data_IF_290116892864
#
_entry.id   IF_290116892864
#
_cell.length_a   1.000
_cell.length_b   1.000
_cell.length_c   1.000
_cell.angle_alpha   90.00
_cell.angle_beta   90.00
_cell.angle_gamma   90.00
#
_symmetry.space_group_name_H-M   'P 1'
#
loop_
_entity.id
_entity.type
_entity.pdbx_description
1 polymer ?
#
# COMPACT_ATOMS: atom_id res chain seq x y z
N UNK A 1 13.02 -8.49 -25.40
CA UNK A 1 11.51 -8.44 -24.51
C UNK A 1 11.68 -7.46 -23.99
N UNK A 2 10.65 -6.67 -24.25
CA UNK A 2 10.41 -5.54 -23.61
C UNK A 2 9.42 -5.37 -22.11
N UNK A 3 10.38 -5.06 -21.58
CA UNK A 3 10.11 -5.39 -19.74
C UNK A 3 8.81 -4.29 -19.39
N UNK A 4 7.47 -5.14 -19.71
CA UNK A 4 6.41 -4.26 -19.35
C UNK A 4 6.07 -3.50 -17.69
N UNK A 5 6.26 -2.64 -17.89
CA UNK A 5 6.57 -1.53 -16.89
C UNK A 5 5.27 -2.32 -15.89
N UNK A 6 4.40 -2.24 -14.64
CA UNK A 6 3.83 -2.84 -13.95
C UNK A 6 3.20 -1.64 -13.51
N UNK A 7 1.77 -1.29 -13.52
CA UNK A 7 1.00 -0.41 -13.46
C UNK A 7 1.45 -0.29 -11.29
N UNK A 8 1.46 -1.16 -10.74
CA UNK A 8 1.75 -1.07 -9.11
C UNK A 8 3.12 -1.90 -9.03
N UNK A 9 4.15 -1.79 -8.31
CA UNK A 9 5.19 -2.03 -8.30
C UNK A 9 6.14 -2.13 -6.41
N UNK A 10 5.65 -3.04 -5.75
CA UNK A 10 5.59 -3.19 -4.02
C UNK A 10 6.98 -4.47 -4.19
N UNK A 11 7.71 -4.01 -3.23
CA UNK A 11 8.95 -4.60 -3.26
C UNK A 11 9.50 -4.30 -1.72
N UNK A 12 9.19 -5.25 -0.77
CA UNK A 12 9.82 -5.42 0.74
C UNK A 12 8.74 -4.84 1.44
N UNK A 13 7.20 -4.42 1.10
CA UNK A 13 6.32 -3.47 2.22
C UNK A 13 6.05 -4.11 3.49
N UNK A 14 6.66 -3.51 4.22
CA UNK A 14 6.23 -3.15 6.46
C UNK A 14 5.72 -2.24 6.34
N UNK A 15 5.07 -3.09 7.33
CA UNK A 15 3.90 -1.82 8.44
C UNK A 15 3.95 -2.62 9.91
N UNK A 16 5.02 -1.28 10.49
CA UNK A 16 5.09 -1.41 11.59
C UNK A 16 4.08 -0.77 13.25
N UNK A 17 3.94 -1.03 13.55
CA UNK A 17 2.53 -0.48 14.67
C UNK A 17 3.29 -0.72 16.34
N UNK A 18 3.46 0.62 16.89
CA UNK A 18 3.85 0.93 18.26
C UNK A 18 2.51 0.44 18.80
N UNK A 19 3.22 -0.32 20.15
CA UNK A 19 2.04 -0.59 21.56
C UNK A 19 2.65 -0.30 22.34
N UNK A 20 2.04 -0.87 23.28
CA UNK A 20 2.57 -1.16 25.09
C UNK A 20 3.45 -1.88 25.11
N UNK A 21 3.65 -2.88 24.35
CA UNK A 21 4.10 -4.12 24.51
C UNK A 21 5.22 -4.42 23.60
N UNK A 22 5.62 -3.48 22.76
CA UNK A 22 5.99 -3.51 22.06
C UNK A 22 5.87 -3.51 20.27
N UNK A 23 6.30 -3.29 19.40
CA UNK A 23 6.05 -3.40 17.66
C UNK A 23 5.34 -4.21 17.27
N UNK A 24 4.43 -4.34 16.84
CA UNK A 24 3.29 -5.37 15.94
C UNK A 24 3.69 -4.79 14.98
N UNK A 25 4.69 -6.12 13.64
CA UNK A 25 4.70 -6.23 12.69
C UNK A 25 3.97 -6.62 12.07
N UNK A 26 2.31 -5.54 11.19
CA UNK A 26 1.42 -6.08 10.76
C UNK A 26 1.99 -6.72 9.27
N UNK A 27 2.59 -6.50 8.67
CA UNK A 27 3.38 -6.46 7.49
C UNK A 27 4.34 -7.22 7.24
N UNK A 28 5.16 -8.20 6.68
CA UNK A 28 6.50 -8.89 7.07
C UNK A 28 7.53 -8.40 5.54
N UNK A 29 7.52 -7.85 4.97
CA UNK A 29 8.18 -8.04 3.86
C UNK A 29 7.58 -8.41 2.06
N UNK A 30 6.15 -7.85 2.33
CA UNK A 30 5.70 -8.51 1.18
C UNK A 30 6.17 -7.87 -0.32
N UNK A 31 6.15 -8.69 -1.00
CA UNK A 31 6.12 -7.99 -2.62
C UNK A 31 5.76 -8.52 -3.85
N UNK A 32 4.68 -8.04 -4.63
CA UNK A 32 4.00 -7.88 -5.86
C UNK A 32 3.91 -7.16 -6.48
N UNK A 33 3.64 -7.32 -7.69
CA UNK A 33 2.93 -6.57 -9.16
C UNK A 33 1.50 -6.62 -9.14
N UNK A 34 1.69 -5.53 -10.02
CA UNK A 34 0.17 -5.29 -10.72
C UNK A 34 0.13 -5.12 -12.23
N UNK A 35 0.00 -5.42 -12.91
CA UNK A 35 -0.04 -5.11 -14.58
C UNK A 35 -1.52 -4.30 -14.97
N UNK A 36 -1.48 -3.52 -15.86
CA UNK A 36 -2.62 -2.74 -16.17
C UNK A 36 -3.56 -3.82 -16.85
N UNK A 37 -4.47 -3.80 -16.68
CA UNK A 37 -5.83 -4.42 -16.75
C UNK A 37 -6.22 -5.90 -15.82
N UNK A 38 -5.47 -6.18 -14.88
CA UNK A 38 -5.30 -7.29 -13.86
C UNK A 38 -5.58 -6.92 -12.63
N UNK A 39 -6.33 -7.88 -12.21
CA UNK A 39 -6.97 -7.91 -10.66
C UNK A 39 -6.08 -9.18 -10.06
N UNK A 40 -5.46 -7.91 -8.78
CA UNK A 40 -4.79 -8.95 -7.85
C UNK A 40 -5.50 -8.85 -6.19
N UNK A 41 -5.94 -10.09 -6.07
CA UNK A 41 -6.90 -10.85 -4.75
C UNK A 41 -5.65 -10.65 -3.62
N UNK A 42 -6.14 -10.48 -2.60
CA UNK A 42 -5.17 -10.28 -1.09
C UNK A 42 -6.00 -11.38 -0.35
N UNK A 43 -5.49 -12.11 0.10
CA UNK A 43 -6.41 -13.22 0.71
C UNK A 43 -5.83 -14.02 2.26
N UNK A 44 -6.49 -13.79 2.84
CA UNK A 44 -6.06 -14.89 4.16
C UNK A 44 -6.74 -14.76 5.80
N UNK A 45 -6.51 -15.18 6.91
CA UNK A 45 -7.12 -15.09 7.72
C UNK A 45 -7.24 -13.92 8.52
N UNK A 46 -8.12 -13.24 9.44
CA UNK A 46 -8.51 -12.28 10.23
C UNK A 46 -6.99 -12.00 11.00
N UNK A 47 -6.23 -10.48 11.20
CA UNK A 47 -5.27 -10.14 11.74
C UNK A 47 -4.26 -10.38 11.07
N UNK A 48 -4.31 -11.24 9.42
CA UNK A 48 -2.71 -11.54 8.12
C UNK A 48 -2.42 -10.37 7.95
N UNK A 49 -2.62 -9.49 7.98
CA UNK A 49 -1.96 -7.67 7.70
C UNK A 49 -2.67 -7.46 5.92
N UNK A 50 -3.82 -8.28 5.22
CA UNK A 50 -5.02 -7.84 4.31
C UNK A 50 -5.05 -6.22 4.25
N UNK A 51 -5.95 -5.98 5.07
CA UNK A 51 -6.64 -4.79 5.34
C UNK A 51 -4.96 -3.58 5.37
N UNK A 52 -3.71 -3.99 6.39
CA UNK A 52 -2.92 -3.12 6.32
C UNK A 52 -2.01 -2.92 4.84
N UNK A 53 -2.22 -4.29 4.36
CA UNK A 53 -1.49 -3.84 3.21
C UNK A 53 -2.21 -2.68 2.37
N UNK A 54 -3.42 -3.38 2.09
CA UNK A 54 -4.22 -2.14 1.40
C UNK A 54 -4.37 -0.51 1.83
N UNK A 55 -4.38 -0.18 3.52
CA UNK A 55 -4.23 1.17 3.67
C UNK A 55 -2.76 1.54 3.62
N UNK A 56 -2.13 0.77 3.31
CA UNK A 56 -0.25 1.09 3.11
C UNK A 56 -0.04 1.28 1.77
N UNK A 57 -0.69 1.29 1.11
CA UNK A 57 -0.52 1.29 -0.65
C UNK A 57 -1.48 2.70 -0.78
N UNK A 58 -2.37 3.09 -0.19
CA UNK A 58 -3.32 4.05 0.07
C UNK A 58 -2.94 5.56 1.04
N UNK A 59 -1.75 5.14 1.32
CA UNK A 59 -1.37 6.17 2.31
C UNK A 59 -1.99 6.68 3.28
N UNK A 60 -3.23 5.62 3.92
CA UNK A 60 -4.19 5.77 4.75
C UNK A 60 -4.09 5.21 6.21
N UNK A 61 -2.46 4.94 6.50
CA UNK A 61 -2.56 3.94 7.65
C UNK A 61 -2.62 5.10 9.01
N UNK A 62 -3.11 4.55 10.18
CA UNK A 62 -3.36 4.97 11.20
C UNK A 62 -2.23 5.42 11.74
N UNK A 63 -2.08 7.04 12.41
CA UNK A 63 -1.07 7.94 12.26
C UNK A 63 0.26 7.10 13.61
N UNK A 64 0.01 6.04 14.29
CA UNK A 64 0.86 5.51 14.75
C UNK A 64 2.09 4.69 13.69
N UNK A 65 1.42 3.95 12.84
CA UNK A 65 1.43 2.74 12.20
C UNK A 65 2.71 3.87 10.67
N UNK A 66 3.83 2.78 10.47
CA UNK A 66 4.65 3.05 10.11
C UNK A 66 4.80 2.14 8.64
N UNK A 67 4.37 2.73 7.57
CA UNK A 67 5.17 1.97 6.37
C UNK A 67 6.52 1.89 6.04
N UNK A 68 7.32 0.97 5.40
CA UNK A 68 8.54 1.15 4.90
C UNK A 68 8.40 0.01 3.53
N UNK A 69 9.21 0.70 2.56
CA UNK A 69 9.20 -0.62 1.13
C UNK A 69 10.57 -0.16 0.55
N UNK A 70 11.03 -1.04 -0.04
CA UNK A 70 12.01 -1.04 -0.82
C UNK A 70 11.97 -0.01 -2.09
N UNK A 71 10.71 -0.56 -2.80
CA UNK A 71 10.07 0.03 -3.71
C UNK A 71 8.58 -0.07 -3.43
N UNK A 72 7.72 1.51 -3.61
CA UNK A 72 6.62 1.28 -3.55
C UNK A 72 6.14 2.40 -5.01
N UNK A 73 5.69 2.01 -5.95
CA UNK A 73 5.51 2.78 -7.53
C UNK A 73 4.17 2.17 -7.82
N UNK A 74 3.53 3.36 -8.27
CA UNK A 74 2.59 3.72 -9.07
C UNK A 74 2.43 4.39 -10.50
N UNK A 75 2.65 3.41 -11.32
CA UNK A 75 3.39 3.53 -12.75
C UNK A 75 4.54 4.96 -13.14
N UNK A 76 4.18 5.76 -13.21
CA UNK A 76 5.44 7.15 -12.83
C UNK A 76 5.90 7.40 -11.76
N UNK A 77 5.19 7.45 -10.67
CA UNK A 77 5.01 7.94 -9.36
C UNK A 77 5.40 7.12 -8.17
N UNK A 78 7.00 7.30 -7.46
CA UNK A 78 7.11 6.86 -6.85
C UNK A 78 6.71 7.48 -5.31
N UNK A 79 5.60 6.71 -4.94
CA UNK A 79 5.14 6.84 -3.34
C UNK A 79 5.90 6.62 -2.67
N UNK A 80 7.24 7.09 -2.29
CA UNK A 80 7.57 6.75 -0.87
C UNK A 80 8.92 8.06 -0.97
N UNK A 81 8.71 9.01 -2.18
CA UNK A 81 9.15 10.24 -2.30
C UNK A 81 8.82 11.05 -2.18
N UNK A 82 7.35 10.97 -2.70
CA UNK A 82 6.17 11.67 -3.07
C UNK A 82 5.79 12.74 -1.26
N UNK A 83 5.58 14.37 -1.68
CA UNK A 83 4.98 14.76 -0.31
C UNK A 83 3.05 14.53 -0.45
N UNK A 84 2.55 14.28 0.87
CA UNK A 84 1.16 14.14 1.04
C UNK A 84 0.32 15.27 -0.37
N UNK A 85 1.06 16.73 -0.25
CA UNK A 85 0.19 17.48 -1.21
C UNK A 85 0.55 16.93 -2.75
N UNK A 86 1.60 16.12 -2.88
CA UNK A 86 1.60 15.66 -4.42
C UNK A 86 0.76 14.53 -5.00
N UNK A 87 0.57 13.47 -3.52
CA UNK A 87 -0.51 12.96 -3.69
C UNK A 87 -1.82 12.94 -3.62
N UNK A 88 -2.14 13.63 -3.06
CA UNK A 88 -3.61 14.36 -3.19
C UNK A 88 -3.69 14.94 -4.60
N UNK A 89 -2.78 15.81 -5.38
CA UNK A 89 -2.96 15.82 -6.33
C UNK A 89 -2.80 14.75 -7.58
N UNK A 90 -1.97 14.15 -7.99
CA UNK A 90 -1.66 13.11 -8.70
C UNK A 90 -2.10 11.94 -8.58
N UNK A 91 -2.37 11.31 -7.38
CA UNK A 91 -2.64 10.21 -7.12
C UNK A 91 -4.25 9.49 -6.37
N UNK A 92 -4.81 10.26 -5.34
CA UNK A 92 -5.78 10.01 -4.73
C UNK A 92 -7.12 10.82 -5.89
N UNK A 93 -8.00 9.96 -6.30
CA UNK A 93 -9.39 9.71 -6.84
C UNK A 93 -8.91 9.30 -7.77
N UNK A 94 -7.84 10.29 -9.02
CA UNK A 94 -7.39 9.94 -10.48
C UNK A 94 -7.19 8.76 -10.65
N UNK A 95 -6.07 8.12 -9.65
CA UNK A 95 -5.29 7.01 -10.13
C UNK A 95 -5.05 5.94 -9.53
N UNK A 96 -5.36 6.29 -7.61
CA UNK A 96 -6.18 5.83 -6.89
C UNK A 96 -7.00 5.95 -6.19
N UNK A 97 -8.15 5.05 -6.06
CA UNK A 97 -8.76 5.22 -5.05
C UNK A 97 -9.40 3.95 -3.88
N UNK A 98 -9.92 4.00 -3.00
CA UNK A 98 -11.23 2.92 -1.96
C UNK A 98 -11.82 3.00 -1.79
N UNK A 99 -12.45 1.82 -1.95
CA UNK A 99 -13.99 1.49 -1.85
C UNK A 99 -14.11 0.53 -0.36
N UNK A 100 -14.04 1.53 0.90
CA UNK A 100 -14.42 0.73 2.15
C UNK A 100 -15.55 -0.47 2.18
N UNK A 101 -15.01 -1.48 3.27
CA UNK A 101 -15.36 -2.45 3.60
C UNK A 101 -17.07 -2.22 4.17
N UNK A 102 -16.80 -1.38 5.22
CA UNK A 102 -17.95 -0.77 5.67
C UNK A 102 -17.65 0.88 5.56
N UNK A 103 -19.23 0.73 4.67
CA UNK A 103 -19.01 2.87 4.08
C UNK A 103 -19.10 3.36 5.34
N UNK A 104 -18.12 4.29 5.58
CA UNK A 104 -18.36 4.65 6.96
C UNK A 104 -19.61 5.55 7.49
N UNK A 105 -19.97 5.35 8.32
CA UNK A 105 -21.46 6.21 9.13
C UNK A 105 -21.16 7.69 8.99
#
# INVERSE_FOLDING_TARGET
MQKVTPLLDVQNLTVDIPTANGTLHAVRGSSFTLNRGEALGIVGESGSGKSMTALALMGLLPAKARRGASVLRLGQHDLLAMTDGDIARHVSGDRMSMIFQEPMT
#
